data_IF_692335617260
#
_entry.id   IF_692335617260
#
_cell.length_a   1.000
_cell.length_b   1.000
_cell.length_c   1.000
_cell.angle_alpha   90.00
_cell.angle_beta   90.00
_cell.angle_gamma   90.00
#
_symmetry.space_group_name_H-M   'P 1'
#
loop_
_entity.id
_entity.type
_entity.pdbx_description
1 polymer ?
#
# COMPACT_ATOMS: atom_id res chain seq x y z
N UNK A 1 -13.11 48.07 18.27
CA UNK A 1 -12.33 46.62 18.00
C UNK A 1 -11.96 46.79 16.50
N UNK A 2 -10.99 46.69 15.90
CA UNK A 2 -10.93 46.41 14.57
C UNK A 2 -11.25 44.77 14.19
N UNK A 3 -12.07 44.75 13.31
CA UNK A 3 -12.48 43.17 12.67
C UNK A 3 -11.37 42.91 12.06
N UNK A 4 -11.00 41.73 12.11
CA UNK A 4 -9.80 41.49 11.37
C UNK A 4 -10.90 40.45 9.96
N UNK A 5 -10.86 40.49 9.05
CA UNK A 5 -12.43 39.68 8.07
C UNK A 5 -10.90 38.78 7.59
N UNK A 6 -10.87 38.24 8.16
CA UNK A 6 -9.96 36.60 7.45
C UNK A 6 -10.65 36.22 6.09
N UNK A 7 -11.19 36.66 5.20
CA UNK A 7 -11.84 36.32 3.70
C UNK A 7 -11.46 35.00 3.99
N UNK A 8 -12.67 34.17 3.15
CA UNK A 8 -12.71 32.71 3.00
C UNK A 8 -11.96 31.61 2.49
N UNK A 9 -10.78 30.91 3.13
CA UNK A 9 -9.51 30.24 2.08
C UNK A 9 -10.36 29.68 1.19
N UNK A 10 -10.33 30.22 -0.09
CA UNK A 10 -10.87 29.29 -1.23
C UNK A 10 -9.31 28.86 -1.79
N UNK A 11 -9.63 27.75 -1.22
CA UNK A 11 -9.02 26.37 -2.58
C UNK A 11 -9.71 26.23 -3.70
N UNK A 12 -9.05 26.00 -4.67
CA UNK A 12 -9.81 25.66 -5.91
C UNK A 12 -8.89 24.33 -6.45
N UNK A 13 -9.86 23.73 -6.31
CA UNK A 13 -9.44 22.11 -7.00
C UNK A 13 -9.39 22.22 -8.04
N UNK A 14 -8.30 21.67 -9.06
CA UNK A 14 -7.95 21.61 -10.48
C UNK A 14 -8.01 20.35 -10.68
N UNK A 15 -8.13 19.36 -10.26
CA UNK A 15 -8.35 17.54 -10.87
C UNK A 15 -7.08 16.99 -10.43
N UNK A 16 -6.59 16.06 -11.46
CA UNK A 16 -4.78 15.17 -11.51
C UNK A 16 -4.52 16.30 -12.09
N UNK A 17 -2.96 16.49 -11.73
CA UNK A 17 -1.90 17.70 -12.29
C UNK A 17 -1.26 17.22 -13.68
N UNK A 18 -1.83 18.10 -13.99
CA UNK A 18 -1.29 18.01 -15.60
C UNK A 18 -0.53 19.50 -16.07
N UNK A 19 0.71 19.19 -17.00
CA UNK A 19 1.84 19.92 -17.58
C UNK A 19 1.67 21.32 -18.24
N UNK A 20 0.04 20.87 -18.76
CA UNK A 20 -0.61 22.04 -19.62
C UNK A 20 -1.19 22.87 -18.96
N UNK A 21 -1.54 23.09 -17.94
CA UNK A 21 -2.51 23.08 -16.70
C UNK A 21 -1.23 24.44 -16.28
N UNK A 22 -2.22 25.69 -16.16
CA UNK A 22 -1.59 26.84 -15.61
C UNK A 22 -1.85 26.76 -13.88
N UNK A 23 -1.42 26.66 -12.44
CA UNK A 23 -1.79 26.89 -11.36
C UNK A 23 -1.17 27.95 -10.90
N UNK A 24 -1.96 28.57 -9.98
CA UNK A 24 -1.76 29.84 -9.01
C UNK A 24 -1.88 29.43 -7.84
N UNK A 25 -2.01 30.43 -6.53
CA UNK A 25 -1.58 30.07 -5.47
C UNK A 25 -2.77 29.70 -4.73
N UNK A 26 -3.04 28.28 -4.03
CA UNK A 26 -4.11 27.76 -3.62
C UNK A 26 -4.44 26.91 -4.24
N UNK A 27 -4.40 26.88 -5.23
CA UNK A 27 -5.11 25.73 -6.04
C UNK A 27 -4.33 24.56 -5.76
N UNK A 28 -5.39 23.18 -5.68
CA UNK A 28 -5.44 21.75 -5.02
C UNK A 28 -5.16 20.62 -5.89
N UNK A 29 -4.42 19.79 -6.31
CA UNK A 29 -4.20 18.76 -7.36
C UNK A 29 -4.27 17.46 -7.00
N UNK A 30 -4.37 16.70 -7.74
CA UNK A 30 -4.14 15.18 -7.14
C UNK A 30 -2.78 14.59 -7.82
N UNK A 31 -2.34 14.09 -7.51
CA UNK A 31 -0.74 13.57 -7.91
C UNK A 31 -0.11 12.73 -6.92
N UNK A 32 0.08 11.19 -7.67
CA UNK A 32 0.71 10.12 -6.60
C UNK A 32 -0.10 9.72 -5.88
N UNK A 33 -1.84 9.67 -6.12
CA UNK A 33 -2.78 9.41 -4.61
C UNK A 33 -2.66 10.49 -3.30
N UNK A 34 -1.96 11.17 -3.77
CA UNK A 34 -2.01 12.18 -2.51
C UNK A 34 -2.31 13.73 -2.79
N UNK A 35 -2.74 14.51 -2.38
CA UNK A 35 -3.62 15.91 -2.47
C UNK A 35 -2.53 16.98 -2.29
N UNK A 36 -2.24 18.06 -3.32
CA UNK A 36 -0.87 18.86 -3.53
C UNK A 36 -1.66 20.27 -3.22
N UNK A 37 -1.33 21.15 -2.79
CA UNK A 37 -1.17 22.81 -2.64
C UNK A 37 -0.50 23.51 -3.72
N UNK A 38 -0.54 24.59 -4.97
CA UNK A 38 0.43 24.66 -5.32
C UNK A 38 0.73 26.50 -4.24
N UNK A 39 1.88 26.83 -3.67
CA UNK A 39 2.26 27.21 -2.49
C UNK A 39 2.82 28.69 -3.19
N UNK A 40 3.31 28.71 -4.41
CA UNK A 40 3.82 29.88 -4.87
C UNK A 40 3.59 30.86 -5.31
N UNK A 41 3.81 32.12 -4.91
CA UNK A 41 3.00 33.48 -5.10
C UNK A 41 2.78 34.12 -6.59
N UNK A 42 3.74 33.46 -7.38
CA UNK A 42 3.58 33.31 -9.17
C UNK A 42 3.03 32.22 -9.77
N UNK A 43 1.68 32.63 -10.49
CA UNK A 43 1.50 31.56 -11.14
C UNK A 43 2.35 30.74 -12.25
N UNK A 44 2.61 29.65 -12.61
CA UNK A 44 3.42 28.71 -13.29
C UNK A 44 2.16 27.82 -14.43
N UNK A 45 2.73 27.27 -15.53
CA UNK A 45 2.54 25.94 -16.16
C UNK A 45 2.75 25.25 -15.20
N UNK A 46 2.37 23.42 -15.28
CA UNK A 46 2.61 22.46 -14.58
C UNK A 46 3.90 22.15 -14.98
N UNK A 47 4.06 22.38 -16.91
CA UNK A 47 5.80 22.34 -16.75
C UNK A 47 6.78 23.09 -16.18
N UNK A 48 6.19 24.17 -15.93
CA UNK A 48 7.35 24.99 -14.93
C UNK A 48 7.54 24.99 -13.86
N UNK A 49 6.49 24.85 -13.29
CA UNK A 49 5.72 24.48 -11.96
C UNK A 49 6.70 23.14 -11.59
N UNK A 50 7.06 21.83 -12.47
CA UNK A 50 7.33 20.66 -12.11
C UNK A 50 6.44 19.59 -11.38
N UNK A 51 6.51 18.49 -11.41
CA UNK A 51 5.42 17.82 -10.54
C UNK A 51 5.20 18.15 -9.23
N UNK A 52 4.00 18.01 -8.70
CA UNK A 52 4.12 17.31 -7.36
C UNK A 52 4.72 16.27 -6.42
N UNK A 53 5.67 16.65 -5.54
CA UNK A 53 6.75 15.86 -4.82
C UNK A 53 7.51 16.78 -3.50
N UNK A 54 7.47 15.76 -2.75
CA UNK A 54 8.43 16.28 -1.17
C UNK A 54 9.11 17.01 -1.60
N UNK A 55 9.74 16.68 -3.03
CA UNK A 55 11.50 17.51 -3.10
C UNK A 55 11.00 19.11 -3.43
N UNK A 56 9.78 19.22 -4.37
CA UNK A 56 9.53 20.73 -4.95
C UNK A 56 8.54 21.73 -4.14
N UNK A 57 9.29 21.23 -2.98
CA UNK A 57 8.83 22.51 -2.07
C UNK A 57 8.60 24.10 -2.19
N UNK A 58 9.16 24.49 -3.28
CA UNK A 58 8.94 25.88 -3.75
C UNK A 58 7.49 26.29 -4.73
N UNK A 59 6.85 25.13 -5.29
CA UNK A 59 6.12 25.09 -5.88
C UNK A 59 4.57 24.11 -5.45
N UNK A 60 5.07 23.18 -4.62
CA UNK A 60 4.06 22.54 -3.71
C UNK A 60 4.34 22.10 -2.81
N UNK A 61 2.78 21.74 -1.90
CA UNK A 61 2.86 21.21 -0.34
C UNK A 61 1.91 20.18 -0.40
N UNK A 62 2.54 19.13 0.62
CA UNK A 62 1.45 17.91 0.42
C UNK A 62 0.45 18.46 1.44
N UNK A 63 -0.61 18.22 0.98
CA UNK A 63 -1.91 18.87 2.03
C UNK A 63 -2.53 17.39 2.45
N UNK A 64 -3.61 16.69 1.68
CA UNK A 64 -3.30 15.08 2.46
C UNK A 64 -2.17 14.18 1.74
N UNK A 65 -1.61 13.13 2.45
CA UNK A 65 -0.90 12.38 1.71
C UNK A 65 -1.17 10.86 1.63
N UNK A 66 -2.05 10.24 0.24
CA UNK A 66 -2.32 9.17 0.14
C UNK A 66 -1.48 8.31 -0.04
N UNK A 67 -1.80 7.16 1.04
CA UNK A 67 -0.41 6.33 1.50
C UNK A 67 -1.04 5.10 0.76
N UNK A 68 -0.55 5.28 -0.49
CA UNK A 68 -0.45 3.32 -1.71
C UNK A 68 0.11 2.73 -0.84
N UNK A 69 0.13 1.70 0.13
CA UNK A 69 0.95 0.87 0.71
C UNK A 69 0.54 -0.60 -0.08
N UNK A 70 -0.24 -0.62 -0.46
CA UNK A 70 -0.43 -2.18 -1.45
C UNK A 70 -0.37 -1.49 -3.01
N UNK A 71 1.06 -1.98 -3.43
CA UNK A 71 2.07 -1.60 -4.59
C UNK A 71 1.55 -2.93 -5.86
N UNK A 72 1.27 -4.55 -5.06
CA UNK A 72 1.35 -5.27 -6.74
C UNK A 72 -0.09 -5.97 -6.19
N UNK A 73 -0.76 -6.44 -7.05
CA UNK A 73 -2.01 -7.54 -6.73
C UNK A 73 -1.83 -8.51 -5.97
N UNK A 74 -2.64 -8.95 -5.00
CA UNK A 74 -2.48 -10.09 -4.23
C UNK A 74 -1.98 -9.53 -2.76
N UNK A 75 -1.22 -8.43 -2.44
CA UNK A 75 -1.21 -7.70 -1.47
C UNK A 75 -1.79 -7.32 -0.16
N UNK A 76 -1.64 -8.00 0.70
CA UNK A 76 -2.31 -7.75 2.22
C UNK A 76 -1.95 -6.29 2.70
N UNK A 77 -3.15 -5.58 3.45
CA UNK A 77 -2.34 -4.28 4.18
C UNK A 77 -2.92 -5.31 5.63
N UNK A 78 -1.43 -5.39 6.36
CA UNK A 78 -1.61 -5.68 7.62
C UNK A 78 -1.11 -4.49 8.69
N UNK A 79 -0.73 -4.93 10.35
CA UNK A 79 -0.56 -4.09 11.31
C UNK A 79 0.61 -4.12 11.97
N UNK A 80 1.76 -3.81 11.84
CA UNK A 80 2.99 -4.15 12.92
C UNK A 80 2.96 -3.65 14.25
N UNK A 81 1.70 -3.15 14.80
CA UNK A 81 1.80 -3.06 16.50
C UNK A 81 1.91 -1.15 15.81
N UNK A 82 2.42 -0.34 15.37
CA UNK A 82 2.55 0.88 14.80
C UNK A 82 2.02 1.89 14.09
N UNK A 83 2.30 1.00 13.00
CA UNK A 83 2.10 1.48 11.69
C UNK A 83 1.13 0.37 10.71
N UNK A 84 0.73 0.49 9.60
CA UNK A 84 -0.22 -0.52 8.37
C UNK A 84 1.19 -0.77 7.68
N UNK A 85 0.97 -1.78 7.50
CA UNK A 85 2.32 -2.06 6.69
C UNK A 85 1.80 -3.12 5.53
N UNK A 86 3.02 -3.15 4.05
CA UNK A 86 2.44 -4.12 3.40
C UNK A 86 2.87 -5.81 3.75
N UNK A 87 2.09 -6.58 3.36
CA UNK A 87 2.54 -8.00 3.60
C UNK A 87 2.75 -8.18 2.04
N UNK A 88 3.56 -8.33 1.22
CA UNK A 88 3.85 -8.95 -0.11
C UNK A 88 2.83 -10.54 -0.26
N UNK A 89 2.64 -10.43 -1.42
CA UNK A 89 1.97 -11.91 -1.55
C UNK A 89 3.16 -12.65 -1.83
N UNK A 90 2.63 -14.06 -1.04
CA UNK A 90 3.24 -15.63 -1.26
C UNK A 90 3.57 -15.80 -2.30
N UNK A 91 4.72 -16.83 -2.49
CA UNK A 91 4.48 -17.64 -4.04
C UNK A 91 3.59 -18.79 -4.00
N UNK A 92 3.72 -19.17 -5.34
CA UNK A 92 2.51 -20.51 -5.46
C UNK A 92 2.46 -21.33 -4.91
N UNK A 93 1.71 -22.11 -3.76
CA UNK A 93 1.79 -22.90 -2.87
C UNK A 93 1.84 -22.48 -1.26
N UNK A 94 2.81 -20.84 -1.02
CA UNK A 94 2.49 -20.17 0.03
C UNK A 94 1.11 -20.43 0.33
N UNK A 95 1.10 -20.57 1.93
CA UNK A 95 -0.04 -20.44 2.83
C UNK A 95 0.19 -18.89 3.78
N UNK A 96 -1.00 -18.00 4.15
CA UNK A 96 -0.78 -17.43 5.03
C UNK A 96 -0.84 -17.89 5.93
N UNK A 97 0.49 -17.73 7.03
CA UNK A 97 0.40 -18.37 8.44
C UNK A 97 0.71 -17.01 9.51
N UNK A 98 0.27 -17.15 10.88
CA UNK A 98 0.09 -16.41 12.33
C UNK A 98 1.13 -16.87 12.80
N UNK A 99 2.18 -16.21 13.49
CA UNK A 99 3.57 -16.16 14.57
C UNK A 99 3.26 -15.15 15.33
N UNK A 100 4.13 -15.58 16.37
CA UNK A 100 4.41 -14.48 17.46
C UNK A 100 4.60 -13.39 17.05
N UNK A 101 5.70 -13.12 15.99
CA UNK A 101 6.21 -11.92 15.40
C UNK A 101 4.87 -11.47 14.43
N UNK A 102 4.19 -12.02 14.34
CA UNK A 102 2.65 -11.54 12.76
C UNK A 102 2.67 -12.29 12.00
N UNK A 103 2.20 -11.58 10.70
CA UNK A 103 1.72 -12.77 9.55
C UNK A 103 2.69 -12.71 8.33
N UNK A 104 2.84 -13.98 7.71
CA UNK A 104 3.60 -14.37 6.80
C UNK A 104 3.24 -15.30 6.00
N UNK A 105 3.61 -15.28 4.83
CA UNK A 105 3.55 -16.37 3.52
C UNK A 105 4.33 -17.54 3.90
N UNK A 106 4.49 -18.67 4.11
CA UNK A 106 5.01 -19.81 4.33
C UNK A 106 4.80 -21.23 3.54
N UNK A 107 5.65 -21.82 2.69
CA UNK A 107 5.31 -23.29 2.48
C UNK A 107 4.76 -23.85 3.33
N UNK A 108 3.44 -24.48 2.82
CA UNK A 108 2.46 -25.34 3.91
C UNK A 108 3.27 -26.73 3.92
N UNK A 109 3.92 -26.56 5.50
CA UNK A 109 4.25 -27.40 6.10
C UNK A 109 3.26 -28.12 7.04
N UNK A 110 3.23 -29.55 6.99
CA UNK A 110 2.65 -30.43 8.10
C UNK A 110 1.21 -30.73 7.45
N UNK A 111 1.03 -30.90 5.82
CA UNK A 111 0.01 -32.14 5.75
C UNK A 111 1.08 -33.63 5.18
N UNK A 112 1.99 -33.30 6.31
CA UNK A 112 2.45 -34.67 5.98
C UNK A 112 1.28 -36.16 6.27
N UNK A 113 0.08 -35.85 6.85
CA UNK A 113 -0.76 -36.52 7.04
C UNK A 113 -1.56 -37.07 6.04
N UNK A 114 -1.87 -35.68 5.00
CA UNK A 114 -2.63 -36.01 3.66
C UNK A 114 -1.29 -36.71 3.04
N UNK A 115 0.01 -36.56 2.62
CA UNK A 115 0.75 -37.55 2.29
C UNK A 115 1.03 -39.01 2.18
N UNK A 116 0.75 -39.81 3.96
CA UNK A 116 0.48 -40.58 4.22
C UNK A 116 -0.93 -41.35 3.46
N UNK A 117 -1.86 -40.41 3.25
CA UNK A 117 -3.43 -40.99 2.60
C UNK A 117 -3.00 -41.21 1.03
N UNK A 118 -1.73 -39.91 0.30
CA UNK A 118 -1.81 -40.00 -1.03
C UNK A 118 -0.50 -41.45 -1.55
N UNK A 119 0.44 -41.39 -0.73
CA UNK A 119 1.56 -41.52 -1.40
C UNK A 119 2.84 -42.44 -0.38
N UNK A 120 2.31 -42.48 1.00
CA UNK A 120 2.83 -43.72 2.00
C UNK A 120 1.87 -44.29 2.53
N UNK A 121 0.54 -44.73 2.11
CA UNK A 121 -0.03 -46.34 2.78
C UNK A 121 1.27 -47.23 2.82
N UNK A 122 1.18 -47.38 4.03
CA UNK A 122 2.33 -48.49 3.81
C UNK A 122 1.31 -49.69 2.92
N UNK A 123 2.76 -50.00 2.08
CA UNK A 123 2.18 -51.42 1.16
C UNK A 123 1.45 -51.77 2.15
N UNK A 124 0.88 -53.20 1.93
CA UNK A 124 -0.21 -53.85 2.50
C UNK A 124 0.94 -55.12 2.48
N UNK A 125 2.49 -55.27 2.21
CA UNK A 125 3.07 -55.75 2.86
C UNK A 125 4.15 -55.04 3.56
N UNK A 126 3.77 -53.75 4.68
CA UNK A 126 4.30 -53.53 5.60
C UNK A 126 2.91 -53.59 6.56
N UNK A 127 1.64 -53.74 6.20
CA UNK A 127 0.74 -54.61 6.98
C UNK A 127 1.01 -56.00 7.25
N UNK A 128 1.70 -55.93 8.05
CA UNK A 128 3.08 -57.52 8.44
C UNK A 128 2.06 -58.43 8.94
N UNK A 129 1.83 -59.60 8.71
CA UNK A 129 0.85 -60.63 8.68
C UNK A 129 1.37 -60.95 10.45
N UNK A 130 2.06 -60.54 10.98
CA UNK A 130 2.87 -60.89 12.40
C UNK A 130 1.78 -59.73 13.58
N UNK A 131 0.65 -59.58 13.22
CA UNK A 131 0.28 -59.18 14.14
C UNK A 131 -1.00 -60.10 14.69
N UNK A 132 0.03 -61.02 15.19
CA UNK A 132 -1.08 -62.05 15.57
C UNK A 132 -1.86 -61.61 17.14
N UNK A 133 -3.23 -61.61 16.54
CA UNK A 133 -4.41 -61.20 17.95
C UNK A 133 -4.19 -61.95 19.20
#
# INVERSE_FOLDING_TARGET
MATLDIGKLKFTFKGAFATSTTYEKDDVVSFGGSSWIYVNATSKTGTNAGNPTTSNTTHWNIMAEGTTVLTTAGDILTHDGSNQIRLAKGNAGEVLTASSSGLSFAAQSGYEGYKILGSNIPAVADMDSSSTY
#
